data_IF_853492840082
#
_entry.id   IF_853492840082
#
_cell.length_a   1.000
_cell.length_b   1.000
_cell.length_c   1.000
_cell.angle_alpha   90.00
_cell.angle_beta   90.00
_cell.angle_gamma   90.00
#
_symmetry.space_group_name_H-M   'P 1'
#
loop_
_entity.id
_entity.type
_entity.pdbx_description
1 polymer ?
#
# COMPACT_ATOMS: atom_id res chain seq x y z
N UNK A 1 -20.35 -25.04 -12.60
CA UNK A 1 -19.59 -24.29 -12.56
C UNK A 1 -18.85 -25.68 -12.96
N UNK A 2 -18.07 -25.65 -14.36
CA UNK A 2 -17.05 -26.83 -14.48
C UNK A 2 -15.69 -26.30 -13.89
N UNK A 3 -15.42 -26.76 -12.54
CA UNK A 3 -14.15 -26.47 -12.21
C UNK A 3 -12.97 -26.84 -12.92
N UNK A 4 -12.15 -25.73 -13.76
CA UNK A 4 -10.70 -26.43 -14.64
C UNK A 4 -10.14 -26.79 -13.91
N UNK A 5 -9.69 -28.16 -13.93
CA UNK A 5 -8.87 -28.94 -12.85
C UNK A 5 -7.34 -28.04 -12.80
N UNK A 6 -7.02 -27.42 -13.84
CA UNK A 6 -5.64 -26.97 -13.94
C UNK A 6 -5.79 -25.39 -13.10
N UNK A 7 -7.01 -24.61 -12.61
CA UNK A 7 -7.70 -23.86 -11.57
C UNK A 7 -7.53 -24.25 -10.43
N UNK A 8 -8.22 -25.59 -9.62
CA UNK A 8 -8.13 -26.39 -8.77
C UNK A 8 -6.31 -26.44 -8.22
N UNK A 9 -6.05 -26.73 -9.65
CA UNK A 9 -4.33 -27.38 -9.45
C UNK A 9 -3.25 -25.49 -8.55
N UNK A 10 -3.92 -25.02 -9.65
CA UNK A 10 -3.09 -23.32 -9.34
C UNK A 10 -3.80 -23.01 -7.57
N UNK A 11 -4.64 -23.57 -7.08
CA UNK A 11 -5.16 -23.27 -5.65
C UNK A 11 -3.92 -23.91 -4.89
N UNK A 12 -3.94 -25.28 -5.20
CA UNK A 12 -3.52 -26.22 -4.24
C UNK A 12 -1.94 -25.74 -3.82
N UNK A 13 -1.44 -25.50 -5.33
CA UNK A 13 0.13 -24.73 -5.56
C UNK A 13 0.23 -23.59 -4.60
N UNK A 14 -0.47 -22.83 -4.25
CA UNK A 14 -0.47 -21.43 -3.57
C UNK A 14 -0.41 -20.40 -4.81
N UNK A 15 -0.53 -20.84 -6.19
CA UNK A 15 -0.63 -19.71 -6.90
C UNK A 15 -1.81 -19.06 -7.14
N UNK A 16 -2.27 -18.33 -6.08
CA UNK A 16 -4.07 -17.53 -5.74
C UNK A 16 -3.80 -16.55 -6.93
N UNK A 17 -3.02 -15.66 -7.43
CA UNK A 17 -2.91 -14.81 -8.19
C UNK A 17 -2.83 -15.51 -9.74
N UNK A 18 -2.31 -16.03 -9.68
CA UNK A 18 -2.08 -17.17 -10.95
C UNK A 18 -3.74 -17.70 -11.60
N UNK A 19 -4.14 -18.13 -10.48
CA UNK A 19 -5.40 -18.59 -10.55
C UNK A 19 -6.54 -17.62 -10.71
N UNK A 20 -6.77 -16.39 -10.28
CA UNK A 20 -7.33 -15.40 -10.60
C UNK A 20 -7.70 -14.62 -11.78
N UNK A 21 -6.06 -14.76 -12.14
CA UNK A 21 -5.72 -14.17 -13.78
C UNK A 21 -6.29 -15.53 -14.65
N UNK A 22 -5.94 -16.26 -14.40
CA UNK A 22 -6.63 -17.41 -15.08
C UNK A 22 -7.96 -17.40 -15.76
N UNK A 23 -9.42 -17.41 -14.65
CA UNK A 23 -10.13 -17.34 -14.51
C UNK A 23 -10.92 -16.07 -15.34
N UNK A 24 -10.44 -14.97 -14.98
CA UNK A 24 -10.36 -13.60 -15.93
C UNK A 24 -10.07 -13.47 -17.28
N UNK A 25 -8.80 -13.89 -17.57
CA UNK A 25 -8.58 -14.80 -18.75
C UNK A 25 -9.51 -15.71 -19.43
N UNK A 26 -10.20 -16.40 -19.01
CA UNK A 26 -11.20 -17.56 -19.56
C UNK A 26 -12.90 -16.54 -19.71
N UNK A 27 -13.02 -15.27 -18.99
CA UNK A 27 -13.91 -14.88 -19.34
C UNK A 27 -13.69 -13.83 -20.24
N UNK A 28 -12.74 -13.11 -20.66
CA UNK A 28 -12.40 -12.24 -21.14
C UNK A 28 -11.98 -12.85 -23.12
N UNK A 29 -12.56 -13.03 -24.23
CA UNK A 29 -11.97 -13.57 -25.24
C UNK A 29 -10.75 -12.40 -26.17
N UNK A 30 -10.67 -11.75 -25.96
CA UNK A 30 -10.05 -10.17 -26.08
C UNK A 30 -8.15 -10.96 -26.37
N UNK A 31 -7.71 -11.52 -25.06
CA UNK A 31 -6.73 -11.86 -24.82
C UNK A 31 -6.58 -13.07 -25.78
N UNK A 32 -7.16 -14.00 -26.39
CA UNK A 32 -6.81 -14.71 -27.50
C UNK A 32 -6.21 -14.77 -28.52
N UNK A 33 -6.26 -13.03 -28.79
CA UNK A 33 -5.30 -12.31 -29.80
C UNK A 33 -3.46 -12.03 -29.18
N UNK A 34 -3.57 -12.18 -28.14
CA UNK A 34 -1.99 -12.60 -27.46
C UNK A 34 -1.27 -13.67 -27.88
N UNK A 35 -0.19 -13.66 -28.16
CA UNK A 35 0.86 -14.64 -28.39
C UNK A 35 0.66 -15.41 -26.98
N UNK A 36 1.14 -16.83 -26.53
CA UNK A 36 1.09 -17.64 -25.83
C UNK A 36 1.62 -16.60 -24.40
N UNK A 37 2.98 -16.51 -25.26
CA UNK A 37 3.99 -16.31 -24.49
C UNK A 37 3.44 -14.77 -23.54
N UNK A 38 3.36 -13.68 -24.07
CA UNK A 38 2.53 -12.65 -23.85
C UNK A 38 0.99 -13.11 -22.50
N UNK A 39 0.38 -13.83 -22.77
CA UNK A 39 -0.68 -14.30 -21.75
C UNK A 39 -0.34 -15.18 -20.54
N UNK A 40 0.98 -16.05 -20.54
CA UNK A 40 1.62 -16.42 -19.38
C UNK A 40 2.38 -15.76 -19.27
N UNK A 41 2.95 -14.82 -19.26
CA UNK A 41 3.54 -13.42 -19.09
C UNK A 41 2.49 -12.47 -17.91
N UNK A 42 0.93 -12.34 -18.51
CA UNK A 42 0.06 -11.43 -18.15
C UNK A 42 -0.40 -12.44 -16.34
N UNK A 43 -0.07 -13.69 -16.78
CA UNK A 43 -0.69 -14.55 -15.30
C UNK A 43 0.59 -14.47 -14.13
N UNK A 44 1.80 -14.53 -14.58
CA UNK A 44 2.76 -14.59 -13.45
C UNK A 44 2.71 -13.35 -13.12
N UNK A 45 2.55 -12.05 -13.93
CA UNK A 45 2.78 -10.52 -13.34
C UNK A 45 1.63 -10.54 -12.23
N UNK A 46 0.97 -11.14 -12.72
CA UNK A 46 -0.93 -10.76 -11.80
C UNK A 46 -0.58 -11.91 -10.24
N UNK A 47 0.46 -12.97 -10.66
CA UNK A 47 0.96 -13.84 -9.37
C UNK A 47 2.07 -12.90 -8.36
N UNK A 48 2.66 -12.25 -9.52
CA UNK A 48 3.96 -11.46 -8.53
C UNK A 48 3.72 -10.59 -7.85
N UNK A 49 2.27 -9.84 -8.25
CA UNK A 49 1.68 -8.51 -7.79
C UNK A 49 0.89 -8.77 -6.66
N UNK A 50 0.23 -10.13 -6.49
CA UNK A 50 -0.56 -10.38 -5.56
C UNK A 50 0.52 -10.87 -4.40
N UNK A 51 1.04 -11.55 -4.38
CA UNK A 51 2.16 -11.86 -3.36
C UNK A 51 3.37 -10.42 -3.05
N UNK A 52 3.17 -9.67 -3.81
CA UNK A 52 3.96 -8.07 -3.35
C UNK A 52 2.74 -7.39 -2.23
N UNK A 53 1.76 -7.46 -2.73
CA UNK A 53 0.36 -6.97 -2.27
C UNK A 53 0.46 -7.71 -0.61
N UNK A 54 0.41 -9.06 -0.98
CA UNK A 54 0.69 -9.78 0.49
C UNK A 54 1.79 -9.48 1.48
N UNK A 55 2.76 -9.54 0.83
CA UNK A 55 4.30 -8.71 1.37
C UNK A 55 3.95 -7.69 2.58
N UNK A 56 3.27 -6.87 1.51
CA UNK A 56 3.47 -5.19 1.57
C UNK A 56 2.46 -5.03 2.96
N UNK A 57 0.93 -5.47 2.80
CA UNK A 57 0.02 -5.64 3.82
C UNK A 57 0.16 -6.36 5.02
N UNK A 58 1.23 -7.67 4.96
CA UNK A 58 1.32 -8.50 6.06
C UNK A 58 2.99 -7.08 7.04
N UNK A 59 3.67 -6.48 6.42
CA UNK A 59 5.11 -5.19 6.69
C UNK A 59 3.45 -4.54 7.13
N UNK A 60 2.66 -4.00 6.46
CA UNK A 60 1.62 -2.66 7.49
C UNK A 60 0.87 -3.11 8.45
N UNK A 61 0.90 -4.48 8.73
CA UNK A 61 -0.11 -4.67 10.00
C UNK A 61 0.99 -5.22 11.14
N UNK A 62 2.25 -5.34 10.74
CA UNK A 62 3.39 -5.40 11.72
C UNK A 62 3.41 -3.91 12.59
N UNK A 63 4.07 -3.25 11.47
CA UNK A 63 4.42 -1.85 11.45
C UNK A 63 3.09 -1.08 12.39
N UNK A 64 2.11 -1.57 12.45
CA UNK A 64 1.04 -1.32 13.20
C UNK A 64 0.69 0.48 13.46
N UNK A 65 0.57 0.49 12.30
CA UNK A 65 1.23 2.44 11.74
C UNK A 65 -0.64 3.11 12.49
N UNK A 66 -0.53 3.86 13.66
CA UNK A 66 -1.33 4.53 14.35
C UNK A 66 -1.88 5.43 13.04
N UNK A 67 -1.66 5.61 12.47
CA UNK A 67 -1.79 7.06 11.54
C UNK A 67 -2.42 6.56 10.15
N UNK A 68 -3.45 7.01 10.02
CA UNK A 68 -4.32 6.80 8.63
C UNK A 68 -3.31 7.40 7.28
N UNK A 69 -2.34 7.23 7.21
CA UNK A 69 -1.29 7.82 6.11
C UNK A 69 -2.00 7.34 4.62
N UNK A 70 -3.04 8.94 4.27
CA UNK A 70 -3.00 8.68 2.90
C UNK A 70 -2.48 8.73 1.47
N UNK A 71 -2.28 8.93 0.36
CA UNK A 71 -1.27 8.56 -0.49
C UNK A 71 -1.05 10.48 -0.74
N UNK A 72 -1.86 11.14 -0.59
CA UNK A 72 -1.52 12.54 -0.67
C UNK A 72 -0.43 12.52 0.55
N UNK A 73 -0.27 11.89 1.64
CA UNK A 73 0.25 12.86 2.78
C UNK A 73 1.71 12.74 2.62
N UNK A 74 1.83 11.81 1.13
CA UNK A 74 3.58 11.93 1.15
C UNK A 74 4.17 12.93 0.75
N UNK A 75 5.03 13.76 1.49
CA UNK A 75 5.69 14.98 1.63
C UNK A 75 6.76 14.61 0.98
N UNK A 76 6.95 15.04 0.04
CA UNK A 76 8.27 14.75 -0.45
C UNK A 76 8.99 16.16 -0.78
N UNK A 77 9.05 16.94 -0.03
CA UNK A 77 9.67 18.19 0.19
C UNK A 77 10.36 18.56 0.70
N UNK A 78 10.94 17.50 1.74
CA UNK A 78 12.06 17.08 2.18
C UNK A 78 13.18 16.76 1.48
N UNK A 79 13.96 17.54 0.75
CA UNK A 79 15.16 17.76 0.41
C UNK A 79 16.25 16.56 1.09
N UNK A 80 17.00 15.74 0.81
CA UNK A 80 17.95 15.09 1.13
C UNK A 80 18.97 15.99 1.46
N UNK A 81 19.43 16.73 2.86
CA UNK A 81 20.16 17.52 2.84
C UNK A 81 21.22 17.17 3.95
N UNK A 82 21.65 15.84 4.17
CA UNK A 82 22.45 15.23 5.30
C UNK A 82 23.64 15.03 4.56
N UNK A 83 24.06 16.13 4.09
CA UNK A 83 25.38 15.93 3.80
C UNK A 83 26.11 17.41 3.90
N UNK A 84 25.23 17.94 4.97
CA UNK A 84 26.50 19.67 5.12
C UNK A 84 27.13 19.01 6.26
N UNK A 85 28.50 19.67 6.00
CA UNK A 85 29.61 19.84 7.38
C UNK A 85 29.22 20.23 8.71
N UNK A 86 29.14 19.40 9.61
CA UNK A 86 28.81 20.05 11.09
C UNK A 86 29.54 21.17 11.48
N UNK A 87 28.59 22.49 11.10
CA UNK A 87 29.33 23.74 11.59
C UNK A 87 29.16 23.66 13.37
N UNK A 88 30.03 23.73 14.00
CA UNK A 88 29.92 23.85 15.62
C UNK A 88 30.27 25.15 15.89
N UNK A 89 28.69 26.39 15.81
CA UNK A 89 28.52 27.23 16.48
C UNK A 89 27.44 27.79 15.75
N UNK A 90 26.44 27.97 16.29
CA UNK A 90 25.51 29.08 16.79
C UNK A 90 24.87 28.92 17.98
N UNK A 91 24.69 29.56 19.04
CA UNK A 91 23.93 29.94 19.82
C UNK A 91 22.55 30.69 19.37
N UNK A 92 21.48 30.11 20.07
CA UNK A 92 20.18 30.19 19.88
C UNK A 92 19.77 30.12 18.95
N UNK A 93 18.00 29.74 18.62
CA UNK A 93 16.83 30.32 18.56
C UNK A 93 16.12 29.06 19.30
N UNK A 94 15.59 29.28 19.89
CA UNK A 94 14.68 28.11 20.27
C UNK A 94 13.86 28.80 19.75
N UNK A 95 13.02 27.86 18.65
CA UNK A 95 12.34 28.01 17.96
C UNK A 95 11.16 26.74 18.47
N UNK A 96 10.12 26.92 18.81
CA UNK A 96 8.96 26.06 18.69
C UNK A 96 9.03 25.30 18.13
N UNK A 97 9.14 24.18 18.23
CA UNK A 97 8.36 23.43 17.45
C UNK A 97 6.72 23.34 18.20
N UNK A 98 6.23 24.17 17.35
CA UNK A 98 4.96 23.96 18.05
C UNK A 98 3.87 22.45 17.75
N UNK A 99 3.65 21.71 18.04
CA UNK A 99 3.26 20.31 18.44
C UNK A 99 1.76 21.47 18.11
N UNK A 100 1.65 21.34 16.65
CA UNK A 100 -0.22 21.63 16.33
C UNK A 100 -0.49 20.45 16.69
N UNK A 101 -1.00 20.01 17.34
CA UNK A 101 -2.32 19.45 17.85
C UNK A 101 -3.45 19.81 17.71
N UNK A 102 -3.71 19.00 16.56
CA UNK A 102 -5.23 19.74 16.22
C UNK A 102 -6.32 19.30 17.67
N UNK A 103 -6.09 20.04 18.16
CA UNK A 103 -7.36 20.69 19.37
C UNK A 103 -8.61 21.00 19.04
N UNK A 104 -9.59 19.64 18.28
CA UNK A 104 -10.60 19.74 18.26
C UNK A 104 -11.72 20.98 18.29
N UNK A 105 -12.51 21.96 17.70
CA UNK A 105 -13.30 22.67 17.54
C UNK A 105 -14.61 22.47 18.06
N UNK A 106 -14.14 22.86 19.64
CA UNK A 106 -16.14 22.57 20.09
C UNK A 106 -16.94 21.29 20.63
N UNK A 107 -16.57 21.20 21.76
CA UNK A 107 -17.89 21.85 22.68
C UNK A 107 -17.54 22.16 24.17
N UNK A 108 -17.91 23.05 25.21
CA UNK A 108 -17.46 23.30 26.36
C UNK A 108 -18.26 22.54 27.13
N UNK A 109 -17.52 21.80 28.47
CA UNK A 109 -18.09 21.00 29.43
C UNK A 109 -19.12 21.61 30.59
N UNK A 110 -20.34 22.88 30.09
CA UNK A 110 -20.99 23.64 30.75
C UNK A 110 -22.44 23.62 30.30
N UNK A 111 -22.88 22.52 29.18
CA UNK A 111 -23.65 22.05 28.98
C UNK A 111 -24.91 21.58 29.90
N UNK A 112 -24.85 22.68 31.03
CA UNK A 112 -26.35 22.73 32.03
C UNK A 112 -27.16 20.91 31.96
N UNK A 113 -27.87 20.51 33.07
CA UNK A 113 -28.42 21.06 34.25
C UNK A 113 -29.68 21.35 33.66
N UNK A 114 -30.98 20.75 34.21
CA UNK A 114 -31.74 20.97 33.53
C UNK A 114 -32.40 19.16 33.83
#
# INVERSE_FOLDING_TARGET
>A
MLNHPTHERLIELGLTGMAKAFEEQRRSPDLEALPFEDRIGLLVDREAAERDTRRLTTRLKIAALRQTACVEDVDLRTPRASTAPFSPNSSKVAGSIATRICSSPGQPAWAKVG
#
